data_IF_276157223587
#
_entry.id   IF_276157223587
#
_cell.length_a   1.000
_cell.length_b   1.000
_cell.length_c   1.000
_cell.angle_alpha   90.00
_cell.angle_beta   90.00
_cell.angle_gamma   90.00
#
_symmetry.space_group_name_H-M   'P 1'
#
loop_
_entity.id
_entity.type
_entity.pdbx_description
1 polymer ?
#
# COMPACT_ATOMS: atom_id res chain seq x y z
N UNK A 1 -0.53 9.27 -26.40
CA UNK A 1 0.37 9.67 -24.63
C UNK A 1 1.49 10.89 -24.73
N UNK A 2 1.13 11.60 -23.89
CA UNK A 2 2.36 12.77 -23.33
C UNK A 2 3.54 11.98 -23.26
N UNK A 3 4.99 12.73 -23.81
CA UNK A 3 6.23 12.33 -23.85
C UNK A 3 6.72 11.92 -22.19
N UNK A 4 7.38 10.93 -21.56
CA UNK A 4 7.21 10.90 -20.31
C UNK A 4 6.44 10.24 -19.69
N UNK A 5 5.44 9.59 -20.19
CA UNK A 5 4.65 8.87 -19.15
C UNK A 5 4.59 7.90 -20.22
N UNK A 6 4.61 6.23 -19.07
CA UNK A 6 4.48 5.00 -19.73
C UNK A 6 3.42 4.50 -18.66
N UNK A 7 2.17 3.53 -19.51
CA UNK A 7 0.84 3.12 -18.68
C UNK A 7 1.27 1.76 -19.26
N UNK A 8 1.41 0.61 -18.16
CA UNK A 8 1.54 -1.14 -18.26
C UNK A 8 0.02 -1.25 -17.57
N UNK A 9 -0.46 -2.06 -18.47
CA UNK A 9 -1.88 -2.94 -18.11
C UNK A 9 -2.01 -4.06 -17.92
N UNK A 10 -2.28 -4.71 -16.68
CA UNK A 10 -2.38 -6.24 -16.81
C UNK A 10 -3.74 -6.91 -16.64
N UNK A 11 -4.46 -8.15 -16.57
CA UNK A 11 -5.51 -8.51 -16.30
C UNK A 11 -5.88 -9.76 -15.76
N UNK A 12 -5.76 -10.34 -14.77
CA UNK A 12 -5.72 -11.75 -14.14
C UNK A 12 -6.57 -11.92 -13.01
N UNK A 13 -6.69 -12.91 -13.10
CA UNK A 13 -8.18 -13.80 -11.74
C UNK A 13 -9.29 -12.43 -11.20
N UNK A 14 -9.47 -11.78 -12.25
CA UNK A 14 -10.73 -10.86 -12.00
C UNK A 14 -10.14 -9.75 -11.31
N UNK A 15 -8.72 -9.72 -10.99
CA UNK A 15 -8.20 -8.33 -11.41
C UNK A 15 -7.72 -7.63 -12.77
N UNK A 16 -7.76 -6.12 -12.43
CA UNK A 16 -7.55 -5.36 -13.30
C UNK A 16 -6.23 -4.23 -12.78
N UNK A 17 -5.13 -4.44 -13.24
CA UNK A 17 -3.82 -3.68 -13.07
C UNK A 17 -3.63 -2.43 -13.85
N UNK A 18 -3.50 -1.59 -13.77
CA UNK A 18 -2.88 -0.28 -14.79
C UNK A 18 -1.94 0.34 -13.70
N UNK A 19 -0.65 0.66 -13.95
CA UNK A 19 0.38 1.53 -13.46
C UNK A 19 1.01 2.81 -14.69
N UNK A 20 1.44 3.76 -14.24
CA UNK A 20 1.14 4.72 -14.80
C UNK A 20 2.53 4.96 -14.06
N UNK A 21 3.77 5.15 -14.69
CA UNK A 21 5.23 5.80 -14.69
C UNK A 21 5.09 7.17 -15.25
N UNK A 22 5.63 8.36 -14.14
CA UNK A 22 5.71 9.87 -14.71
C UNK A 22 6.76 10.09 -14.69
N UNK A 23 7.43 10.02 -15.68
CA UNK A 23 9.49 10.40 -15.68
C UNK A 23 9.31 12.69 -15.64
N UNK A 24 8.69 13.17 -16.22
CA UNK A 24 8.47 13.81 -16.42
C UNK A 24 8.02 15.13 -15.49
N UNK A 25 8.51 16.19 -15.07
CA UNK A 25 8.29 17.23 -14.26
C UNK A 25 7.27 18.05 -15.37
N UNK A 26 5.96 19.04 -14.57
CA UNK A 26 5.80 20.25 -15.57
C UNK A 26 4.23 19.18 -15.70
N UNK A 27 4.12 17.81 -15.55
CA UNK A 27 2.75 17.14 -15.88
C UNK A 27 1.32 17.39 -14.83
N UNK A 28 0.48 17.66 -14.91
CA UNK A 28 -0.55 17.63 -13.98
C UNK A 28 -0.48 16.83 -12.81
N UNK A 29 0.40 15.38 -12.84
CA UNK A 29 0.69 14.66 -11.62
C UNK A 29 2.08 14.65 -11.27
N UNK A 30 2.72 14.58 -10.30
CA UNK A 30 4.33 15.17 -10.12
C UNK A 30 5.21 13.45 -10.87
N UNK A 31 6.37 14.00 -10.49
CA UNK A 31 7.39 12.69 -10.67
C UNK A 31 6.94 11.50 -10.32
N UNK A 32 6.96 10.51 -10.47
CA UNK A 32 6.31 9.09 -9.70
C UNK A 32 5.42 7.82 -10.18
N UNK A 33 5.58 6.53 -10.08
CA UNK A 33 4.65 5.69 -9.70
C UNK A 33 2.99 5.70 -9.33
N UNK A 34 1.99 5.24 -10.41
CA UNK A 34 0.78 5.48 -9.76
C UNK A 34 0.49 3.91 -10.04
N UNK A 35 0.04 3.36 -9.48
CA UNK A 35 -0.64 2.47 -9.31
C UNK A 35 -2.50 2.11 -9.21
N UNK A 36 -3.28 1.65 -9.96
CA UNK A 36 -4.30 1.45 -9.82
C UNK A 36 -5.47 -0.13 -9.82
N UNK A 37 -5.12 -0.33 -9.00
CA UNK A 37 -6.16 -2.28 -8.70
C UNK A 37 -7.27 -1.91 -8.71
N UNK A 38 -8.27 -2.43 -9.68
CA UNK A 38 -9.57 -3.04 -9.98
C UNK A 38 -9.89 -3.99 -9.41
N UNK A 39 -11.08 -4.47 -8.56
CA UNK A 39 -10.87 -5.80 -8.10
C UNK A 39 -12.49 -5.54 -7.50
N UNK A 40 -12.97 -6.78 -7.08
CA UNK A 40 -14.39 -6.66 -7.05
C UNK A 40 -14.34 -6.55 -5.44
N UNK A 41 -15.65 -5.87 -4.58
CA UNK A 41 -15.63 -5.19 -3.70
C UNK A 41 -15.59 -6.41 -2.75
N UNK A 42 -14.65 -5.72 -1.29
CA UNK A 42 -14.36 -6.64 -0.37
C UNK A 42 -15.47 -7.61 -0.02
N UNK A 43 -16.61 -7.18 0.20
CA UNK A 43 -17.87 -8.10 0.55
C UNK A 43 -18.13 -9.61 -0.02
N UNK A 44 -17.39 -9.02 -1.24
CA UNK A 44 -17.61 -10.17 -2.59
C UNK A 44 -16.22 -11.23 -2.21
N UNK A 45 -15.74 -10.76 -1.43
CA UNK A 45 -14.17 -11.34 -2.03
C UNK A 45 -14.40 -12.68 -0.61
N UNK A 46 -14.14 -13.86 -1.43
CA UNK A 46 -13.96 -15.10 -0.29
C UNK A 46 -12.67 -14.62 0.25
N UNK A 47 -12.72 -15.12 2.00
CA UNK A 47 -11.50 -15.80 2.80
C UNK A 47 -9.99 -16.03 2.24
N UNK A 48 -10.83 -17.09 1.27
CA UNK A 48 -9.83 -17.67 0.16
C UNK A 48 -9.12 -17.01 -0.76
N UNK A 49 -9.55 -15.93 -1.37
CA UNK A 49 -9.52 -15.29 -1.90
C UNK A 49 -7.42 -15.02 -2.41
N UNK A 50 -6.73 -15.59 -2.01
CA UNK A 50 -5.32 -14.93 -1.61
C UNK A 50 -4.77 -14.71 -2.78
N UNK A 51 -5.25 -14.85 -4.21
CA UNK A 51 -4.90 -13.92 -5.35
C UNK A 51 -5.26 -12.04 -5.13
N UNK A 52 -6.06 -11.58 -4.68
CA UNK A 52 -6.56 -10.43 -4.10
C UNK A 52 -5.02 -9.92 -3.12
N UNK A 53 -4.76 -10.06 -1.81
CA UNK A 53 -3.73 -9.91 -0.93
C UNK A 53 -2.64 -10.37 -1.59
N UNK A 54 -1.95 -11.30 -2.49
CA UNK A 54 -1.03 -11.58 -3.31
C UNK A 54 -0.79 -10.04 -4.38
N UNK A 55 -2.18 -9.50 -5.22
CA UNK A 55 -2.10 -8.64 -6.00
C UNK A 55 -1.65 -7.32 -5.38
N UNK A 56 -2.36 -7.15 -3.78
CA UNK A 56 -1.80 -5.65 -2.88
C UNK A 56 -0.21 -5.83 -3.17
N UNK A 57 -0.10 -6.77 -2.03
CA UNK A 57 1.22 -6.99 -1.11
C UNK A 57 2.39 -6.88 -2.84
N UNK A 58 2.12 -7.35 -3.86
CA UNK A 58 3.06 -7.31 -4.72
C UNK A 58 3.35 -5.93 -5.26
N UNK A 59 2.40 -5.05 -5.41
CA UNK A 59 2.10 -3.77 -6.01
C UNK A 59 2.94 -2.86 -4.51
N UNK A 60 2.06 -3.12 -3.40
CA UNK A 60 2.86 -2.17 -2.35
C UNK A 60 4.31 -2.57 -2.58
N UNK A 61 4.99 -3.59 -2.14
CA UNK A 61 6.27 -4.10 -2.60
C UNK A 61 7.25 -3.15 -2.84
N UNK A 62 6.73 -2.96 -4.44
CA UNK A 62 7.25 -2.42 -5.12
C UNK A 62 7.36 -0.88 -5.23
N UNK A 63 6.59 -0.42 -4.38
CA UNK A 63 6.25 1.03 -3.88
C UNK A 63 7.36 1.52 -2.63
N UNK A 64 7.32 0.00 -2.01
CA UNK A 64 8.48 0.37 -0.35
C UNK A 64 9.71 0.33 -0.68
N UNK A 65 10.16 1.13 -0.12
CA UNK A 65 11.88 1.50 0.13
C UNK A 65 12.68 0.23 0.66
N UNK A 66 14.10 0.08 0.23
CA UNK A 66 14.06 -1.20 0.48
C UNK A 66 14.98 -1.30 1.94
N UNK A 67 15.12 0.58 1.83
CA UNK A 67 15.70 0.43 3.03
C UNK A 67 15.43 1.88 3.75
N UNK A 68 15.47 1.99 4.96
CA UNK A 68 14.92 3.13 5.81
C UNK A 68 13.58 2.59 6.92
N UNK A 69 13.25 3.43 7.77
CA UNK A 69 12.09 3.46 8.21
C UNK A 69 10.91 3.67 7.56
N UNK A 70 9.94 2.55 8.00
CA UNK A 70 8.64 2.90 7.25
C UNK A 70 7.67 3.13 8.14
N UNK A 71 6.95 4.02 7.70
CA UNK A 71 5.81 4.66 9.24
C UNK A 71 4.49 4.20 7.69
N UNK A 72 3.61 3.56 8.76
CA UNK A 72 2.03 3.22 8.06
C UNK A 72 1.32 4.08 8.82
N UNK A 73 0.29 4.97 8.37
CA UNK A 73 -0.43 5.56 8.89
C UNK A 73 -1.94 5.28 8.38
N UNK A 74 -2.56 5.02 9.20
CA UNK A 74 -4.25 4.74 9.16
C UNK A 74 -5.18 5.65 9.37
N UNK A 75 -5.54 6.42 8.81
CA UNK A 75 -6.26 7.78 8.24
C UNK A 75 -7.80 7.30 8.11
N UNK A 76 -8.75 7.66 9.11
CA UNK A 76 -10.11 7.25 9.20
C UNK A 76 -10.28 7.39 10.49
N UNK A 77 -12.05 7.05 10.72
CA UNK A 77 -13.17 7.52 12.05
C UNK A 77 -12.75 5.89 12.02
N UNK A 78 -12.93 5.16 13.05
CA UNK A 78 -13.08 3.55 13.67
C UNK A 78 -14.83 3.80 13.70
N UNK A 79 -15.45 4.83 13.87
CA UNK A 79 -17.18 5.00 14.84
C UNK A 79 -17.55 4.59 13.15
N UNK A 80 -17.26 5.04 11.97
CA UNK A 80 -17.78 4.84 10.56
C UNK A 80 -17.21 4.09 9.95
N UNK A 81 -17.76 2.81 9.95
CA UNK A 81 -17.75 1.84 9.15
C UNK A 81 -17.12 1.94 7.87
N UNK A 82 -17.47 2.56 6.94
CA UNK A 82 -17.00 3.01 5.41
C UNK A 82 -15.59 3.84 5.84
N UNK A 83 -15.08 4.32 6.59
CA UNK A 83 -14.31 4.77 6.87
C UNK A 83 -13.33 4.77 7.90
N UNK A 84 -13.43 3.25 8.26
CA UNK A 84 -12.56 2.22 9.78
C UNK A 84 -11.56 2.07 9.36
N UNK A 85 -11.34 1.26 7.74
CA UNK A 85 -10.55 0.92 6.75
C UNK A 85 -9.15 1.32 7.14
N UNK A 86 -8.69 2.77 6.98
CA UNK A 86 -7.41 2.93 7.59
C UNK A 86 -7.12 2.59 8.89
N UNK A 87 -7.52 2.76 10.01
CA UNK A 87 -7.24 2.88 11.19
C UNK A 87 -6.65 0.84 11.67
N UNK A 88 -8.45 0.33 11.46
CA UNK A 88 -8.45 -1.34 11.80
C UNK A 88 -7.02 -1.58 10.15
N UNK A 89 -6.77 -1.54 9.79
CA UNK A 89 -5.74 -1.85 8.79
C UNK A 89 -4.01 -1.90 9.09
N UNK A 90 -3.86 -0.14 10.21
CA UNK A 90 -2.80 0.30 10.67
C UNK A 90 -2.69 -0.71 12.06
N UNK A 91 -3.93 -0.96 12.60
CA UNK A 91 -3.68 -2.38 13.91
C UNK A 91 -3.19 -3.29 13.84
N UNK A 92 -2.71 -3.94 12.57
CA UNK A 92 -2.78 -5.08 12.14
C UNK A 92 -1.44 -5.44 11.21
N UNK A 93 -0.93 -3.90 11.29
CA UNK A 93 0.59 -4.26 10.88
C UNK A 93 1.76 -4.56 11.67
N UNK A 94 2.51 -5.35 11.46
CA UNK A 94 3.02 -6.09 12.34
C UNK A 94 4.19 -5.25 12.52
N UNK A 95 4.81 -4.44 13.77
CA UNK A 95 5.70 -3.33 14.29
C UNK A 95 7.28 -4.10 14.14
N UNK A 96 7.68 -4.03 13.39
CA UNK A 96 9.60 -4.41 12.94
C UNK A 96 10.66 -3.71 13.99
N UNK A 97 10.08 -2.18 13.91
CA UNK A 97 11.14 -0.97 14.40
C UNK A 97 11.87 -1.36 15.87
N UNK A 98 11.02 -1.84 16.84
CA UNK A 98 11.80 -2.53 17.56
C UNK A 98 12.92 -3.78 17.59
N UNK A 99 12.04 -5.05 16.76
CA UNK A 99 13.03 -5.96 16.38
C UNK A 99 14.27 -5.02 15.68
N UNK A 100 14.56 -4.45 15.07
CA UNK A 100 15.35 -4.25 14.39
C UNK A 100 16.60 -3.38 15.38
N UNK A 101 16.56 -2.86 16.59
CA UNK A 101 17.12 -2.09 17.41
C UNK A 101 18.11 -3.20 18.22
N UNK A 102 17.56 -4.29 18.37
CA UNK A 102 17.63 -5.67 19.41
C UNK A 102 18.16 -6.39 18.78
N UNK A 103 17.94 -7.00 17.23
CA UNK A 103 18.56 -7.97 16.73
C UNK A 103 19.83 -8.03 16.08
N UNK A 104 20.81 -8.75 15.94
CA UNK A 104 22.44 -8.19 15.21
C UNK A 104 21.56 -9.02 14.00
N UNK A 105 22.35 -8.00 13.64
CA UNK A 105 22.51 -7.71 11.81
C UNK A 105 23.13 -8.94 11.24
N UNK A 106 21.51 -10.08 10.53
CA UNK A 106 21.48 -11.14 10.03
C UNK A 106 20.88 -10.75 8.83
N UNK A 107 21.05 -11.45 7.62
CA UNK A 107 21.14 -11.23 6.08
C UNK A 107 19.79 -11.12 5.72
N UNK A 108 18.89 -11.31 6.47
CA UNK A 108 17.60 -10.97 5.83
C UNK A 108 16.56 -9.30 6.64
N UNK A 109 17.11 -8.87 5.96
CA UNK A 109 16.89 -7.34 6.28
C UNK A 109 14.98 -7.06 6.47
N UNK A 110 14.86 -7.01 7.47
CA UNK A 110 13.54 -6.47 8.04
C UNK A 110 13.97 -4.85 8.32
N UNK A 111 12.68 -4.54 7.38
CA UNK A 111 12.63 -3.50 7.00
C UNK A 111 11.75 -2.94 8.66
N UNK A 112 12.67 -1.94 9.45
CA UNK A 112 11.51 -1.07 10.35
C UNK A 112 10.24 -0.65 10.28
N UNK A 113 9.41 -1.07 10.93
CA UNK A 113 8.36 -0.54 10.24
C UNK A 113 7.91 0.04 11.80
N UNK A 114 7.00 1.52 11.30
CA UNK A 114 5.82 2.06 12.76
C UNK A 114 4.64 2.35 12.04
N UNK A 115 3.73 2.49 13.01
CA UNK A 115 2.68 2.69 12.74
C UNK A 115 1.84 3.53 13.82
N UNK A 116 0.98 4.46 13.26
CA UNK A 116 0.08 5.07 13.98
C UNK A 116 -1.34 5.59 13.34
N UNK A 117 -2.28 6.60 13.59
CA UNK A 117 -3.59 6.26 13.27
C UNK A 117 -4.02 8.26 13.41
N UNK A 118 -4.77 8.58 12.67
CA UNK A 118 -5.12 10.00 12.49
C UNK A 118 -6.46 10.17 12.28
N UNK A 119 -7.17 9.82 13.59
CA UNK A 119 -9.02 9.89 13.76
C UNK A 119 -9.34 11.17 13.46
N UNK A 120 -10.02 11.43 12.55
CA UNK A 120 -10.77 12.97 12.02
C UNK A 120 -12.19 12.62 13.02
N UNK A 121 -12.45 13.71 13.93
CA UNK A 121 -13.72 14.30 14.42
C UNK A 121 -14.69 13.87 13.46
N UNK A 122 -15.68 13.40 13.32
CA UNK A 122 -17.09 13.59 12.87
C UNK A 122 -17.11 15.17 13.17
N UNK A 123 -17.13 16.34 12.09
CA UNK A 123 -17.58 17.13 11.91
C UNK A 123 -19.45 17.36 12.12
#
# INVERSE_FOLDING_TARGET
MPPGVTTHTATASGISLVRVDVERTGLRRPKGSYITLDMPAFARIDERNEAYVWAIASQMRALLPKEGLVLVAGVGNRAVTADALGPETADRVFVTRNLCQTAPKKEDDITPVSYTHLAFPLL
#
